data_IF_170337337535
#
_entry.id   IF_170337337535
#
_cell.length_a   1.000
_cell.length_b   1.000
_cell.length_c   1.000
_cell.angle_alpha   90.00
_cell.angle_beta   90.00
_cell.angle_gamma   90.00
#
_symmetry.space_group_name_H-M   'P 1'
#
loop_
_entity.id
_entity.type
_entity.pdbx_description
1 polymer ?
#
# COMPACT_ATOMS: atom_id res chain seq x y z
N UNK A 1 -11.91 -54.31 23.57
CA UNK A 1 -10.51 -54.15 23.08
C UNK A 1 -10.06 -53.36 22.43
N UNK A 2 -9.21 -52.29 22.66
CA UNK A 2 -8.66 -50.99 21.85
C UNK A 2 -6.94 -52.22 21.92
N UNK A 3 -7.07 -51.58 20.48
CA UNK A 3 -5.08 -52.08 20.11
C UNK A 3 -4.21 -51.06 20.26
N UNK A 4 -3.14 -51.52 21.45
CA UNK A 4 -2.09 -50.73 22.02
C UNK A 4 -1.22 -50.10 20.59
N UNK A 5 -0.75 -48.79 20.94
CA UNK A 5 -0.03 -48.01 19.95
C UNK A 5 2.04 -48.64 20.53
N UNK A 6 2.19 -48.84 19.66
CA UNK A 6 3.18 -49.34 19.25
C UNK A 6 4.76 -47.73 18.97
N UNK A 7 5.28 -47.66 19.94
CA UNK A 7 6.37 -46.52 18.83
C UNK A 7 7.73 -47.11 18.08
N UNK A 8 7.04 -46.45 16.99
CA UNK A 8 8.39 -47.01 15.65
C UNK A 8 9.77 -46.89 16.31
N UNK A 9 10.56 -47.07 15.73
CA UNK A 9 11.98 -46.65 16.06
C UNK A 9 12.97 -45.46 15.38
N UNK A 10 13.75 -45.60 16.28
CA UNK A 10 14.52 -44.30 15.74
C UNK A 10 15.25 -44.95 14.52
N UNK A 11 14.85 -43.59 13.46
CA UNK A 11 15.30 -43.44 11.92
C UNK A 11 16.91 -42.50 12.02
N UNK A 12 18.27 -42.67 12.25
CA UNK A 12 19.34 -41.83 11.92
C UNK A 12 19.31 -41.69 10.83
N UNK A 13 19.28 -40.60 10.46
CA UNK A 13 19.81 -39.76 9.08
C UNK A 13 21.05 -40.16 8.63
N UNK A 14 21.43 -40.53 6.97
CA UNK A 14 22.46 -40.72 6.46
C UNK A 14 23.56 -38.91 6.16
N UNK A 15 24.61 -39.00 6.94
CA UNK A 15 25.35 -37.70 6.55
C UNK A 15 25.37 -37.89 5.12
N UNK A 16 24.76 -36.48 3.84
CA UNK A 16 25.25 -36.69 2.65
C UNK A 16 25.96 -35.38 2.49
N UNK A 17 27.46 -35.81 2.57
CA UNK A 17 28.17 -34.75 2.48
C UNK A 17 28.78 -34.68 1.02
N UNK A 18 27.82 -34.17 0.12
CA UNK A 18 28.27 -34.19 -1.11
C UNK A 18 28.32 -32.60 -2.06
N UNK A 19 29.62 -32.69 -2.30
CA UNK A 19 30.48 -31.72 -3.05
C UNK A 19 29.37 -31.54 -4.47
N UNK A 20 29.44 -30.04 -4.31
CA UNK A 20 28.78 -29.22 -5.99
C UNK A 20 29.77 -28.05 -6.19
N UNK A 21 30.16 -29.36 -7.40
CA UNK A 21 30.86 -28.09 -8.24
C UNK A 21 30.16 -27.26 -8.53
N UNK A 22 30.48 -26.34 -8.32
CA UNK A 22 30.07 -24.86 -9.15
C UNK A 22 30.59 -24.91 -10.90
N UNK A 23 29.93 -24.70 -11.74
CA UNK A 23 30.26 -24.44 -13.02
C UNK A 23 30.04 -23.18 -13.98
N UNK A 24 30.78 -21.92 -13.12
CA UNK A 24 30.99 -20.57 -13.09
C UNK A 24 30.75 -20.70 -14.68
N UNK A 25 29.22 -19.82 -15.53
CA UNK A 25 29.15 -19.19 -16.84
C UNK A 25 29.60 -17.54 -16.31
N UNK A 26 30.86 -17.40 -16.39
CA UNK A 26 30.98 -16.03 -16.56
C UNK A 26 29.90 -15.16 -17.42
N UNK A 27 29.12 -14.12 -17.14
CA UNK A 27 28.16 -13.12 -18.16
C UNK A 27 28.74 -11.72 -17.43
N UNK A 28 29.84 -10.99 -17.70
CA UNK A 28 30.85 -9.97 -17.15
C UNK A 28 29.65 -8.94 -17.11
N UNK A 29 29.18 -8.65 -15.79
CA UNK A 29 28.76 -7.52 -15.00
C UNK A 29 29.46 -6.91 -14.66
N UNK A 30 29.99 -5.46 -15.17
CA UNK A 30 30.47 -4.40 -14.20
C UNK A 30 30.24 -3.81 -13.40
N UNK A 31 30.36 -4.51 -11.97
CA UNK A 31 29.98 -3.88 -10.36
C UNK A 31 30.83 -2.42 -10.77
N UNK A 32 29.83 -1.70 -10.80
CA UNK A 32 29.67 -0.47 -10.46
C UNK A 32 29.92 -0.26 -9.06
N UNK A 33 30.90 0.33 -8.52
CA UNK A 33 31.12 0.62 -7.24
C UNK A 33 30.37 1.56 -6.70
N UNK A 34 29.59 1.36 -5.71
CA UNK A 34 28.65 1.68 -4.67
C UNK A 34 29.33 2.52 -4.20
N UNK A 35 29.18 4.02 -4.65
CA UNK A 35 29.88 5.09 -3.58
C UNK A 35 29.39 5.21 -2.41
N UNK A 36 29.69 5.47 -1.36
CA UNK A 36 29.62 5.75 0.04
C UNK A 36 28.15 6.68 -0.66
N UNK A 37 26.89 6.70 -0.16
CA UNK A 37 26.36 7.60 -0.34
C UNK A 37 26.08 8.93 0.44
N UNK A 38 26.02 9.61 -0.03
CA UNK A 38 25.56 11.15 1.22
C UNK A 38 24.08 10.74 1.51
N UNK A 39 23.80 10.36 2.47
CA UNK A 39 22.49 10.60 2.88
C UNK A 39 21.90 11.91 2.17
N UNK A 40 21.08 11.58 1.64
CA UNK A 40 19.96 12.81 0.80
C UNK A 40 19.32 13.57 2.48
N UNK A 41 19.43 14.86 2.60
CA UNK A 41 18.97 15.30 3.78
C UNK A 41 17.22 15.57 3.50
N UNK A 42 16.42 14.98 2.07
CA UNK A 42 15.23 14.96 2.05
C UNK A 42 14.58 13.81 0.47
N UNK A 43 14.05 13.60 0.35
CA UNK A 43 13.34 12.49 -0.66
C UNK A 43 13.46 13.29 -1.83
N UNK A 44 13.05 13.28 -2.82
CA UNK A 44 13.78 14.01 -4.07
C UNK A 44 12.47 13.23 -5.17
N UNK A 45 11.12 13.98 -5.37
CA UNK A 45 10.36 13.82 -6.10
C UNK A 45 10.34 14.79 -7.66
N UNK A 46 10.97 13.68 -8.84
CA UNK A 46 11.08 14.34 -10.45
C UNK A 46 10.01 14.51 -11.27
N UNK A 47 9.22 15.65 -11.34
CA UNK A 47 8.18 15.17 -12.25
C UNK A 47 8.88 15.14 -13.84
N UNK A 48 8.11 13.75 -14.37
CA UNK A 48 8.71 13.40 -15.73
C UNK A 48 7.71 14.17 -17.02
N UNK A 49 6.55 13.67 -16.67
CA UNK A 49 5.61 14.61 -17.52
C UNK A 49 4.16 15.11 -16.96
N UNK A 50 3.98 15.58 -17.56
CA UNK A 50 2.19 16.15 -17.19
C UNK A 50 1.25 16.39 -18.71
N UNK A 51 0.37 15.05 -18.78
CA UNK A 51 -0.75 15.31 -19.70
C UNK A 51 -1.36 15.92 -20.19
N UNK A 52 -1.41 16.22 -21.54
CA UNK A 52 -1.86 17.69 -22.16
C UNK A 52 -3.25 18.35 -21.77
N UNK A 53 -3.99 16.91 -22.02
CA UNK A 53 -5.23 17.10 -21.89
C UNK A 53 -6.17 16.95 -20.85
N UNK A 54 -5.31 16.42 -19.50
CA UNK A 54 -5.75 15.78 -18.59
C UNK A 54 -4.57 16.34 -16.98
N UNK A 55 -5.02 16.42 -16.44
CA UNK A 55 -4.02 16.64 -14.76
C UNK A 55 -3.62 15.33 -14.51
N UNK A 56 -3.55 14.37 -15.37
CA UNK A 56 -2.80 12.94 -15.08
C UNK A 56 -0.84 13.61 -15.50
N UNK A 57 -0.17 12.47 -14.60
CA UNK A 57 1.22 12.85 -14.51
C UNK A 57 2.01 11.73 -14.14
N UNK A 58 3.17 11.61 -14.65
CA UNK A 58 4.07 11.00 -14.57
C UNK A 58 5.86 11.33 -13.96
N UNK A 59 5.87 10.53 -12.53
CA UNK A 59 7.21 10.80 -12.22
C UNK A 59 7.81 9.85 -11.64
N UNK A 60 8.84 10.18 -10.69
CA UNK A 60 9.58 9.63 -9.60
C UNK A 60 10.38 10.18 -8.78
N UNK A 61 10.01 9.24 -7.58
CA UNK A 61 10.42 9.27 -6.69
C UNK A 61 11.58 8.64 -6.11
N UNK A 62 12.96 9.37 -5.64
CA UNK A 62 14.02 8.93 -4.66
C UNK A 62 13.86 8.62 -3.41
N UNK A 63 14.09 7.40 -2.94
CA UNK A 63 14.14 6.97 -1.63
C UNK A 63 15.64 6.31 -1.22
N UNK A 64 16.53 6.32 -0.17
CA UNK A 64 17.42 5.55 -0.24
C UNK A 64 17.36 3.69 -0.28
N UNK A 65 15.86 3.45 -0.23
CA UNK A 65 16.00 2.32 -0.64
C UNK A 65 15.63 1.69 -2.24
N UNK A 66 15.68 2.77 -2.83
CA UNK A 66 15.33 3.15 -4.45
C UNK A 66 14.04 3.67 -4.93
N UNK A 67 14.14 3.62 -6.43
CA UNK A 67 13.46 4.58 -6.69
C UNK A 67 11.95 4.44 -7.27
N UNK A 68 11.07 4.92 -7.39
CA UNK A 68 9.09 4.66 -6.80
C UNK A 68 8.95 5.13 -8.47
N UNK A 69 8.39 5.13 -9.19
CA UNK A 69 7.60 5.84 -10.66
C UNK A 69 6.33 5.61 -10.35
N UNK A 70 5.87 6.81 -10.40
CA UNK A 70 4.65 7.56 -10.20
C UNK A 70 4.01 7.64 -11.84
N UNK A 71 2.87 7.07 -11.70
CA UNK A 71 1.64 6.35 -10.57
C UNK A 71 1.91 5.07 -10.42
N UNK A 72 1.98 4.75 -8.90
CA UNK A 72 2.30 3.80 -8.44
C UNK A 72 1.05 3.18 -7.36
N UNK A 73 0.68 1.80 -7.41
CA UNK A 73 0.06 1.34 -6.58
C UNK A 73 0.96 0.39 -5.37
N UNK A 74 0.76 0.50 -4.22
CA UNK A 74 1.44 0.05 -2.72
C UNK A 74 0.74 -1.24 -2.51
N UNK A 75 1.45 -2.18 -2.81
CA UNK A 75 0.65 -3.80 -2.03
C UNK A 75 0.65 -3.57 -0.27
N UNK A 76 -0.69 -3.66 0.46
CA UNK A 76 -0.51 -3.75 1.75
C UNK A 76 -0.04 -4.72 2.13
N UNK A 77 0.90 -4.34 2.96
CA UNK A 77 1.58 -5.59 3.58
C UNK A 77 1.46 -5.27 4.88
N UNK A 78 0.04 -5.19 6.39
CA UNK A 78 -0.39 -5.00 7.06
C UNK A 78 0.61 -5.11 8.17
N UNK A 79 0.96 -6.36 8.42
CA UNK A 79 2.10 -6.59 9.51
C UNK A 79 3.89 -6.80 9.31
N UNK A 80 3.67 -5.92 7.77
CA UNK A 80 5.16 -6.24 7.33
C UNK A 80 5.11 -7.37 6.43
N UNK A 81 4.28 -8.20 6.02
CA UNK A 81 3.72 -9.10 5.08
C UNK A 81 2.70 -9.12 3.72
N UNK A 82 2.77 -8.86 2.87
CA UNK A 82 1.60 -9.07 1.73
C UNK A 82 1.13 -10.52 1.55
N UNK A 83 -0.28 -10.28 1.97
CA UNK A 83 -1.25 -11.70 2.76
C UNK A 83 -0.74 -12.92 1.20
N UNK A 84 -0.27 -13.96 1.91
CA UNK A 84 -0.28 -15.21 1.01
C UNK A 84 1.07 -14.88 0.06
N UNK A 85 1.79 -14.13 -0.27
CA UNK A 85 2.70 -14.00 -1.48
C UNK A 85 4.10 -13.50 -0.47
N UNK A 86 5.11 -14.79 -1.05
CA UNK A 86 6.17 -14.09 -0.83
C UNK A 86 6.79 -12.49 -0.96
N UNK A 87 7.83 -11.90 -0.20
CA UNK A 87 8.24 -10.74 -0.72
C UNK A 87 8.88 -10.76 -2.15
N UNK A 88 9.63 -11.92 -2.69
CA UNK A 88 10.44 -12.10 -3.67
C UNK A 88 9.12 -12.44 -4.73
N UNK A 89 8.11 -12.88 -4.87
CA UNK A 89 7.25 -12.52 -5.57
C UNK A 89 6.41 -11.50 -5.61
N UNK A 90 5.90 -10.54 -4.62
CA UNK A 90 5.54 -9.16 -4.64
C UNK A 90 6.57 -8.42 -5.19
N UNK A 91 7.84 -8.36 -5.24
CA UNK A 91 9.61 -7.62 -5.74
C UNK A 91 9.41 -8.15 -7.42
N UNK A 92 9.62 -9.30 -7.64
CA UNK A 92 9.73 -9.86 -9.24
C UNK A 92 8.99 -9.98 -9.96
N UNK A 93 8.03 -11.00 -9.44
CA UNK A 93 6.47 -11.37 -10.23
C UNK A 93 5.78 -10.12 -10.37
N UNK A 94 5.24 -9.46 -9.87
CA UNK A 94 4.17 -8.75 -9.57
C UNK A 94 5.05 -6.93 -9.83
N UNK A 95 6.07 -6.70 -9.70
CA UNK A 95 6.81 -5.91 -10.04
C UNK A 95 6.63 -4.72 -9.17
N UNK A 96 6.63 -4.81 -7.69
CA UNK A 96 6.29 -3.90 -6.60
C UNK A 96 7.70 -2.83 -6.63
N UNK A 97 7.50 -1.44 -6.71
CA UNK A 97 8.47 -0.36 -6.14
C UNK A 97 8.38 -0.23 -4.65
N UNK A 98 7.11 -0.36 -3.87
CA UNK A 98 6.73 0.04 -2.96
C UNK A 98 5.98 -0.40 -1.93
N UNK A 99 6.00 -1.20 -1.10
CA UNK A 99 4.66 -1.86 -0.29
C UNK A 99 4.58 -0.60 0.89
N UNK A 100 3.18 -0.63 1.51
CA UNK A 100 2.59 0.14 2.40
C UNK A 100 2.74 -1.40 3.92
N UNK A 101 3.10 -0.67 4.94
CA UNK A 101 3.19 -1.73 6.42
C UNK A 101 1.67 -1.02 7.20
N UNK A 102 1.77 -1.30 8.24
CA UNK A 102 0.65 -0.91 8.82
C UNK A 102 1.28 -0.32 10.21
N UNK A 103 1.12 0.68 10.95
CA UNK A 103 1.85 1.23 12.28
C UNK A 103 1.23 0.69 13.22
N UNK A 104 -0.50 0.88 13.76
CA UNK A 104 -1.01 0.17 14.52
C UNK A 104 -0.65 -1.16 14.94
N UNK A 105 -0.73 -1.79 13.40
CA UNK A 105 -0.31 -3.61 13.64
C UNK A 105 1.02 -3.84 14.46
N UNK A 106 2.45 -3.28 13.53
CA UNK A 106 3.22 -3.57 13.69
C UNK A 106 4.04 -2.81 15.39
N UNK A 107 3.14 -1.92 16.15
CA UNK A 107 3.26 -1.55 17.34
C UNK A 107 2.83 -2.20 18.24
N UNK A 108 1.33 -3.21 17.96
CA UNK A 108 0.84 -4.17 18.50
C UNK A 108 1.85 -5.52 18.54
N UNK A 109 2.12 -5.71 17.30
CA UNK A 109 2.68 -6.90 17.67
C UNK A 109 3.91 -6.65 15.81
N UNK A 110 4.97 -6.65 15.77
CA UNK A 110 5.61 -7.52 17.42
C UNK A 110 6.24 -6.88 18.44
N UNK A 111 6.18 -5.40 18.09
CA UNK A 111 6.21 -4.35 19.01
C UNK A 111 7.59 -3.70 18.31
N UNK A 112 7.24 -2.19 18.91
CA UNK A 112 8.92 -1.46 18.30
C UNK A 112 10.16 -2.01 18.96
N UNK A 113 9.74 -2.76 20.47
CA UNK A 113 11.35 -2.83 20.64
C UNK A 113 11.80 -4.17 20.02
N UNK A 114 11.15 -5.10 19.39
CA UNK A 114 11.35 -5.97 18.72
C UNK A 114 11.89 -5.59 17.11
N UNK A 115 10.91 -4.69 16.98
CA UNK A 115 11.75 -4.21 15.45
C UNK A 115 12.97 -3.42 15.41
N UNK A 116 13.48 -2.61 16.84
CA UNK A 116 14.81 -1.91 16.71
C UNK A 116 15.43 -3.06 17.45
N UNK A 117 15.39 -4.61 17.57
CA UNK A 117 16.58 -5.14 17.95
C UNK A 117 16.71 -5.47 16.67
N UNK A 118 15.95 -6.00 15.83
CA UNK A 118 16.08 -6.48 14.69
C UNK A 118 16.55 -5.42 13.08
N UNK A 119 16.86 -4.50 13.57
CA UNK A 119 17.49 -3.13 13.08
C UNK A 119 16.32 -2.33 12.38
N UNK A 120 15.17 -2.44 12.53
CA UNK A 120 13.72 -1.82 11.44
C UNK A 120 13.48 -2.97 10.41
N UNK A 121 11.85 -2.52 10.25
CA UNK A 121 11.17 -3.24 9.54
C UNK A 121 11.69 -3.69 8.24
N UNK A 122 12.31 -3.31 7.94
CA UNK A 122 13.47 -3.86 6.18
C UNK A 122 13.72 -4.95 6.44
N UNK A 123 14.98 -4.71 7.85
CA UNK A 123 15.90 -5.97 7.87
C UNK A 123 14.76 -7.23 8.77
N UNK A 124 13.32 -6.65 9.39
CA UNK A 124 12.64 -7.58 10.16
C UNK A 124 12.11 -8.45 9.17
N UNK A 125 11.32 -7.68 8.09
CA UNK A 125 10.34 -8.26 7.27
C UNK A 125 11.50 -9.10 6.04
N UNK A 126 12.42 -8.17 5.84
CA UNK A 126 13.83 -8.85 4.79
C UNK A 126 13.10 -7.72 3.47
N UNK A 127 12.36 -7.03 3.02
CA UNK A 127 11.58 -6.40 2.42
C UNK A 127 12.97 -5.33 1.70
N UNK A 128 13.96 -5.55 0.68
CA UNK A 128 14.64 -4.57 0.49
C UNK A 128 14.83 -3.19 -0.44
N UNK A 129 12.87 -3.21 -0.97
CA UNK A 129 12.40 -1.91 -1.29
C UNK A 129 12.00 -0.54 -0.50
N UNK A 130 11.35 0.38 -1.04
CA UNK A 130 10.83 1.23 -0.32
C UNK A 130 9.80 0.61 0.37
N UNK A 131 9.37 1.18 1.35
CA UNK A 131 8.23 1.24 2.47
C UNK A 131 7.82 2.27 2.88
N UNK A 132 6.55 2.16 2.46
CA UNK A 132 5.40 2.92 3.82
C UNK A 132 4.88 2.89 4.99
N UNK A 133 4.39 3.63 5.99
CA UNK A 133 3.95 3.19 6.79
C UNK A 133 2.69 4.11 6.88
N UNK A 134 1.22 3.57 7.29
CA UNK A 134 0.23 4.80 7.74
C UNK A 134 0.30 5.29 9.09
N UNK A 135 -0.10 6.36 9.63
CA UNK A 135 -0.31 6.92 10.95
C UNK A 135 -0.79 5.13 12.22
N UNK A 136 -1.32 4.29 11.59
CA UNK A 136 -2.63 3.90 12.52
C UNK A 136 -3.86 4.53 12.96
N UNK A 137 -3.93 5.79 12.15
CA UNK A 137 -5.12 6.22 12.85
C UNK A 137 -6.69 5.81 12.44
N UNK A 138 -6.63 5.46 11.04
CA UNK A 138 -7.60 4.66 10.53
C UNK A 138 -8.12 3.43 11.22
N UNK A 139 -7.09 2.54 11.86
CA UNK A 139 -6.97 1.65 12.39
C UNK A 139 -7.43 1.75 13.86
N UNK A 140 -7.03 2.23 14.84
CA UNK A 140 -7.93 2.75 16.00
C UNK A 140 -9.10 2.90 16.09
N UNK A 141 -9.57 3.75 14.36
CA UNK A 141 -11.18 4.06 14.85
C UNK A 141 -11.87 3.41 14.12
N UNK A 142 -11.62 2.20 13.40
CA UNK A 142 -12.39 0.72 12.89
C UNK A 142 -11.97 0.05 13.72
N UNK A 143 -11.01 -0.68 14.27
CA UNK A 143 -11.07 -1.78 15.24
C UNK A 143 -11.00 -1.90 16.43
N UNK A 144 -11.12 -0.36 17.43
CA UNK A 144 -10.70 -0.35 18.80
C UNK A 144 -12.56 -0.47 18.87
N UNK A 145 -13.19 -0.76 20.01
CA UNK A 145 -13.96 -1.48 20.14
C UNK A 145 -14.87 -0.32 21.79
N UNK A 146 -13.48 0.36 21.72
CA UNK A 146 -13.51 1.14 22.95
C UNK A 146 -12.11 2.29 22.48
N UNK A 147 -12.66 3.49 22.00
CA UNK A 147 -11.71 4.91 21.85
C UNK A 147 -12.35 5.72 22.44
N UNK A 148 -11.84 7.00 23.14
CA UNK A 148 -11.92 7.82 23.43
C UNK A 148 -10.79 8.91 22.68
N UNK A 149 -11.35 9.48 21.85
CA UNK A 149 -10.98 10.73 21.19
C UNK A 149 -10.34 11.70 21.97
N UNK A 150 -9.49 12.93 22.46
CA UNK A 150 -9.25 14.01 23.19
C UNK A 150 -8.35 14.48 22.90
N UNK A 151 -7.35 15.74 23.06
CA UNK A 151 -6.61 16.72 22.45
C UNK A 151 -5.31 15.73 22.61
N UNK A 152 -4.92 15.83 23.52
CA UNK A 152 -3.68 14.57 23.81
C UNK A 152 -3.68 13.66 22.58
N UNK A 153 -4.84 12.65 22.17
CA UNK A 153 -4.18 12.00 21.19
C UNK A 153 -5.98 10.83 21.37
N UNK A 154 -5.86 9.75 21.28
CA UNK A 154 -6.51 9.02 21.00
C UNK A 154 -6.59 7.08 22.17
N UNK A 155 -7.36 7.58 22.93
CA UNK A 155 -7.12 6.11 24.18
C UNK A 155 -7.77 4.85 23.32
N UNK A 156 -7.70 3.75 23.35
CA UNK A 156 -8.01 2.26 22.47
C UNK A 156 -7.45 1.34 23.10
N UNK A 157 -8.39 0.20 22.72
CA UNK A 157 -7.96 -1.01 23.50
C UNK A 157 -7.46 -2.11 22.31
N UNK A 158 -6.33 -2.72 22.30
CA UNK A 158 -5.66 -3.77 21.47
C UNK A 158 -7.08 -4.45 21.16
N UNK A 159 -7.27 -4.50 20.01
CA UNK A 159 -8.06 -6.02 19.78
C UNK A 159 -7.62 -7.57 19.63
N UNK A 160 -5.86 -7.61 19.80
CA UNK A 160 -5.26 -8.67 20.37
C UNK A 160 -5.41 -9.56 21.52
N UNK A 161 -5.39 -8.20 23.00
CA UNK A 161 -5.35 -8.84 23.93
C UNK A 161 -6.02 -7.87 25.18
N UNK A 162 -6.70 -7.13 24.28
CA UNK A 162 -8.17 -5.92 25.48
C UNK A 162 -6.98 -4.64 26.13
N UNK A 163 -5.82 -4.51 26.03
CA UNK A 163 -4.48 -3.73 26.40
C UNK A 163 -5.03 -2.17 26.26
N UNK A 164 -5.02 -1.68 27.27
CA UNK A 164 -5.00 -0.22 26.91
C UNK A 164 -3.67 0.11 26.51
N UNK A 165 -4.18 1.46 25.41
CA UNK A 165 -2.40 2.35 24.64
C UNK A 165 -3.27 3.39 24.65
N UNK A 166 -2.65 4.00 25.10
CA UNK A 166 -2.94 5.34 23.74
C UNK A 166 -1.55 6.13 22.94
N UNK A 167 -2.85 6.69 21.57
CA UNK A 167 -1.49 7.14 20.83
C UNK A 167 -1.84 8.91 20.98
N UNK A 168 -0.69 9.36 21.04
CA UNK A 168 -0.30 11.14 20.71
C UNK A 168 -0.27 11.14 18.99
N UNK A 169 0.46 12.38 18.94
CA UNK A 169 0.96 12.89 18.04
C UNK A 169 2.54 12.49 18.05
N UNK A 170 3.22 12.69 18.94
CA UNK A 170 4.62 12.71 19.53
C UNK A 170 5.00 10.77 19.50
N UNK A 171 3.91 10.03 19.85
CA UNK A 171 4.06 8.80 20.48
C UNK A 171 4.08 8.01 19.17
N UNK A 172 3.25 8.55 18.18
CA UNK A 172 3.52 7.71 16.30
C UNK A 172 4.00 8.07 15.68
N UNK A 173 4.65 9.51 15.80
CA UNK A 173 6.00 9.58 15.28
C UNK A 173 7.29 8.89 15.83
N UNK A 174 7.32 8.62 17.03
CA UNK A 174 8.53 7.86 17.60
C UNK A 174 7.87 6.45 17.51
N UNK A 175 6.94 6.04 17.23
CA UNK A 175 6.72 4.49 16.82
C UNK A 175 7.34 4.19 15.37
N UNK A 176 7.04 5.53 14.28
CA UNK A 176 7.27 5.14 12.86
C UNK A 176 8.46 5.18 13.15
N UNK A 177 9.51 6.05 14.18
CA UNK A 177 10.93 6.29 13.77
C UNK A 177 11.43 4.73 14.34
N UNK A 178 10.95 4.24 15.29
CA UNK A 178 11.13 2.88 15.70
C UNK A 178 10.73 1.95 14.70
N UNK A 179 9.95 1.58 13.92
CA UNK A 179 9.59 0.79 12.64
C UNK A 179 10.81 1.31 11.42
N UNK A 180 11.00 2.79 11.09
CA UNK A 180 11.71 2.61 10.17
C UNK A 180 11.53 2.72 8.74
N UNK A 181 10.58 3.18 8.49
CA UNK A 181 10.04 3.08 6.50
C UNK A 181 10.31 4.07 6.35
N UNK A 182 10.50 4.41 4.99
CA UNK A 182 10.75 5.00 4.51
C UNK A 182 9.87 6.64 4.42
N UNK A 183 8.60 6.27 3.98
CA UNK A 183 7.56 7.33 4.68
C UNK A 183 6.76 7.17 5.30
N UNK A 184 6.69 8.33 6.45
CA UNK A 184 5.91 7.75 7.59
C UNK A 184 4.35 8.72 7.36
N UNK A 185 3.48 8.65 7.86
CA UNK A 185 2.11 9.49 7.84
C UNK A 185 2.08 10.10 9.34
N UNK A 186 1.65 11.43 9.24
CA UNK A 186 1.37 12.12 10.16
C UNK A 186 0.04 11.50 10.97
N UNK A 187 0.03 11.55 12.02
CA UNK A 187 -1.33 11.40 13.13
C UNK A 187 -2.29 12.06 13.26
N UNK A 188 -4.11 11.50 12.45
CA UNK A 188 -4.65 12.20 12.20
C UNK A 188 -6.20 11.58 12.57
N UNK A 189 -7.37 12.07 12.67
CA UNK A 189 -8.75 11.66 12.56
C UNK A 189 -9.00 11.33 11.16
N UNK A 190 -9.79 10.19 11.13
CA UNK A 190 -10.42 9.45 9.71
C UNK A 190 -11.45 9.49 10.04
N UNK A 191 -12.64 10.27 10.20
CA UNK A 191 -14.50 10.23 10.42
C UNK A 191 -15.01 9.60 9.42
N UNK A 192 -15.89 9.19 9.36
CA UNK A 192 -16.98 8.83 8.41
C UNK A 192 -17.26 9.50 7.55
N UNK A 193 -17.30 9.15 5.90
CA UNK A 193 -17.72 10.19 5.18
C UNK A 193 -19.00 10.53 4.94
N UNK A 194 -19.80 10.23 5.35
CA UNK A 194 -20.95 10.42 6.15
C UNK A 194 -21.34 11.39 7.16
N UNK A 195 -20.11 11.55 8.03
CA UNK A 195 -20.07 12.68 9.17
C UNK A 195 -20.91 14.23 8.47
N UNK A 196 -21.81 14.51 9.95
CA UNK A 196 -22.36 15.94 9.94
C UNK A 196 -21.09 17.10 9.77
N UNK A 197 -21.49 17.85 9.25
CA UNK A 197 -20.13 19.30 8.74
C UNK A 197 -19.98 19.51 10.05
N UNK A 198 -20.65 19.85 11.05
CA UNK A 198 -19.62 20.42 12.11
C UNK A 198 -19.05 19.48 12.62
N UNK A 199 -19.38 18.04 12.88
CA UNK A 199 -18.53 16.86 13.38
C UNK A 199 -16.93 16.86 12.10
N UNK A 200 -17.33 16.76 10.90
CA UNK A 200 -15.96 17.09 10.16
C UNK A 200 -14.96 18.39 10.41
N UNK A 201 -15.78 19.16 10.53
CA UNK A 201 -15.09 20.99 10.67
C UNK A 201 -14.19 20.48 12.00
N UNK A 202 -14.57 19.90 13.20
CA UNK A 202 -14.00 20.03 14.63
C UNK A 202 -12.91 18.95 14.78
N UNK A 203 -12.97 18.00 13.68
CA UNK A 203 -12.28 16.63 13.69
C UNK A 203 -11.05 17.32 11.98
N UNK A 204 -11.50 17.66 11.68
CA UNK A 204 -10.31 18.66 10.71
C UNK A 204 -9.39 19.59 11.67
N UNK A 205 -10.31 20.47 12.56
CA UNK A 205 -9.65 21.47 13.42
C UNK A 205 -8.91 20.70 14.91
N UNK A 206 -8.96 19.43 15.00
CA UNK A 206 -8.17 18.49 15.84
C UNK A 206 -6.82 18.12 15.13
N UNK A 207 -7.04 17.79 13.81
CA UNK A 207 -6.07 16.95 13.09
C UNK A 207 -4.56 17.82 12.86
N UNK A 208 -5.26 19.57 12.62
CA UNK A 208 -4.59 20.59 12.33
C UNK A 208 -3.72 20.74 13.46
N UNK A 209 -4.14 20.38 14.87
CA UNK A 209 -3.47 20.59 15.90
C UNK A 209 -2.77 19.67 16.04
N UNK A 210 -3.08 18.48 15.47
CA UNK A 210 -2.08 17.33 16.03
C UNK A 210 -1.13 17.03 14.86
N UNK A 211 -1.60 17.81 13.16
CA UNK A 211 -0.65 17.91 12.61
C UNK A 211 1.00 18.44 13.08
N UNK A 212 0.37 19.52 14.00
CA UNK A 212 1.77 20.70 14.19
C UNK A 212 2.67 20.23 14.63
N UNK A 213 1.80 19.13 15.97
CA UNK A 213 2.62 18.23 17.02
C UNK A 213 3.46 17.02 16.51
N UNK A 214 2.96 16.30 15.19
CA UNK A 214 3.85 15.60 14.37
C UNK A 214 4.66 16.43 13.97
N UNK A 215 4.68 17.19 13.52
CA UNK A 215 6.00 18.09 12.92
C UNK A 215 7.08 18.22 13.90
N UNK A 216 6.23 19.40 15.03
CA UNK A 216 7.31 19.22 16.06
C UNK A 216 8.18 18.34 16.39
N UNK A 217 7.65 16.71 16.71
CA UNK A 217 8.26 16.37 16.99
C UNK A 217 9.14 15.27 16.10
N UNK A 218 8.71 15.14 15.35
CA UNK A 218 9.33 14.88 14.03
C UNK A 218 10.97 15.35 13.54
N UNK A 219 10.82 16.91 13.75
CA UNK A 219 12.11 17.79 13.75
C UNK A 219 12.88 17.78 15.22
N UNK A 220 12.88 17.28 16.63
CA UNK A 220 12.92 16.99 17.74
C UNK A 220 13.81 15.46 17.24
N UNK A 221 13.42 14.86 16.35
CA UNK A 221 14.01 13.21 16.37
C UNK A 221 14.46 12.86 14.82
N UNK A 222 15.65 11.90 15.09
CA UNK A 222 16.29 11.51 13.56
C UNK A 222 15.97 10.13 14.03
N UNK A 223 16.08 9.45 12.02
CA UNK A 223 16.14 8.35 11.44
C UNK A 223 16.74 7.40 12.24
N UNK A 224 16.65 5.91 12.66
CA UNK A 224 17.50 5.29 13.45
C UNK A 224 18.45 4.44 12.64
N UNK A 225 18.05 4.20 11.59
CA UNK A 225 18.62 2.77 10.87
C UNK A 225 19.53 3.51 9.31
N UNK A 226 19.98 4.55 9.52
CA UNK A 226 21.02 5.38 8.46
C UNK A 226 20.29 5.43 6.84
N UNK A 227 19.09 5.46 7.24
CA UNK A 227 18.15 6.04 5.86
C UNK A 227 17.22 6.69 6.46
N UNK A 228 17.10 8.23 4.80
CA UNK A 228 16.01 9.27 5.36
C UNK A 228 14.69 8.88 5.54
N UNK A 229 13.59 9.11 6.26
CA UNK A 229 11.88 9.23 6.47
C UNK A 229 11.52 10.20 6.68
N UNK A 230 10.80 10.43 5.44
CA UNK A 230 9.55 11.36 5.20
C UNK A 230 8.54 11.20 5.85
N UNK A 231 7.86 12.51 6.35
CA UNK A 231 6.80 13.06 6.67
C UNK A 231 5.73 13.29 5.95
N UNK A 232 4.44 12.80 5.23
CA UNK A 232 3.10 12.84 4.89
C UNK A 232 2.46 13.75 5.36
N UNK A 233 1.72 14.23 5.71
CA UNK A 233 0.75 15.48 6.08
C UNK A 233 -0.29 14.54 5.26
N UNK A 234 -1.70 14.50 6.11
CA UNK A 234 -2.85 13.87 5.54
C UNK A 234 -3.92 15.07 5.56
N UNK A 235 -4.49 14.91 4.28
CA UNK A 235 -5.76 16.56 3.81
C UNK A 235 -6.85 15.43 4.18
N UNK A 236 -7.97 15.99 5.08
CA UNK A 236 -8.79 15.58 6.20
C UNK A 236 -10.23 16.31 5.47
N UNK A 237 -11.38 16.13 5.83
CA UNK A 237 -12.39 17.50 5.72
C UNK A 237 -13.95 16.29 5.18
N UNK A 238 -14.00 14.99 4.84
CA UNK A 238 -15.61 14.28 4.11
C UNK A 238 -14.98 14.63 2.95
N UNK A 239 -16.84 15.09 2.58
CA UNK A 239 -17.50 15.30 1.27
C UNK A 239 -17.47 17.04 1.21
N UNK A 240 -16.78 17.54 2.04
CA UNK A 240 -17.19 18.98 2.01
C UNK A 240 -15.87 19.82 1.35
N UNK A 241 -15.91 20.80 0.41
CA UNK A 241 -15.55 20.92 -0.60
C UNK A 241 -14.03 22.19 0.29
N UNK A 242 -14.68 22.81 1.40
CA UNK A 242 -14.38 24.04 2.26
C UNK A 242 -13.64 23.59 2.79
N UNK A 243 -13.63 22.67 3.74
CA UNK A 243 -13.05 21.87 4.68
C UNK A 243 -11.54 21.03 3.51
N UNK A 244 -11.76 20.88 2.81
CA UNK A 244 -10.56 20.07 1.89
C UNK A 244 -9.71 21.40 1.53
N UNK A 245 -10.42 22.14 1.14
CA UNK A 245 -9.74 23.50 0.45
C UNK A 245 -8.81 23.99 1.61
N UNK A 246 -9.86 24.05 2.99
CA UNK A 246 -9.08 24.86 4.32
C UNK A 246 -8.00 23.69 4.31
N UNK A 247 -7.98 22.35 4.27
CA UNK A 247 -7.03 21.45 4.82
C UNK A 247 -6.02 21.12 4.03
N UNK A 248 -6.06 21.33 2.90
CA UNK A 248 -5.05 21.40 1.73
C UNK A 248 -3.94 23.11 2.41
N UNK A 249 -4.89 24.07 1.95
CA UNK A 249 -4.05 24.88 2.69
C UNK A 249 -3.33 24.97 3.78
N UNK A 250 -3.31 24.42 4.90
CA UNK A 250 -3.21 24.18 5.83
C UNK A 250 -2.07 23.01 5.84
N UNK A 251 -1.81 21.78 5.45
CA UNK A 251 -0.83 21.03 5.54
C UNK A 251 0.02 21.78 4.38
N UNK A 252 -0.20 22.20 3.29
CA UNK A 252 0.77 23.11 2.35
C UNK A 252 1.59 24.28 2.67
N UNK A 253 1.65 24.37 3.98
CA UNK A 253 2.67 25.06 5.16
C UNK A 253 3.79 24.60 5.53
N UNK A 254 3.59 23.38 5.49
CA UNK A 254 4.71 22.30 5.76
C UNK A 254 5.70 22.24 4.52
N UNK A 255 6.51 22.74 4.65
CA UNK A 255 8.05 21.90 3.28
C UNK A 255 7.56 20.22 3.49
N UNK A 256 6.99 19.45 3.51
CA UNK A 256 6.88 18.09 2.84
C UNK A 256 7.06 17.10 1.64
N UNK A 257 7.72 16.17 1.80
CA UNK A 257 8.33 15.21 0.88
C UNK A 257 7.06 15.33 -0.02
N UNK A 258 5.74 15.09 0.26
CA UNK A 258 4.67 14.69 -0.38
C UNK A 258 3.72 14.54 1.04
N UNK A 259 2.34 14.63 -0.26
CA UNK A 259 1.21 14.59 0.65
C UNK A 259 0.37 14.11 -0.12
N UNK A 260 -0.54 13.54 1.19
CA UNK A 260 -1.75 12.51 1.40
C UNK A 260 -2.90 13.03 1.65
N UNK A 261 -4.26 12.33 0.67
CA UNK A 261 -5.25 12.49 0.56
C UNK A 261 -6.16 11.59 1.46
N UNK A 262 -6.49 11.64 2.61
CA UNK A 262 -7.69 10.86 3.32
C UNK A 262 -8.72 10.83 3.21
N UNK A 263 -9.49 10.07 4.22
CA UNK A 263 -10.99 10.29 4.48
C UNK A 263 -11.95 10.23 3.16
N UNK A 264 -11.65 9.66 2.56
CA UNK A 264 -12.43 8.93 0.84
C UNK A 264 -12.47 8.10 1.21
N UNK A 265 -13.56 7.63 -0.16
CA UNK A 265 -14.00 5.94 -0.25
C UNK A 265 -14.62 5.12 1.22
N UNK A 266 -14.69 6.12 2.07
CA UNK A 266 -15.43 5.65 3.60
C UNK A 266 -16.34 5.76 3.45
N UNK A 267 -17.49 5.85 2.20
CA UNK A 267 -19.10 5.63 2.18
C UNK A 267 -19.58 6.81 1.11
N UNK A 268 -18.84 8.08 1.32
CA UNK A 268 -19.28 8.99 0.07
C UNK A 268 -19.62 8.36 -1.64
N UNK A 269 -20.24 9.08 -2.12
CA UNK A 269 -20.66 8.50 -3.82
C UNK A 269 -19.26 9.06 -4.25
N UNK A 270 -18.92 8.39 -5.61
CA UNK A 270 -18.03 7.80 -5.85
C UNK A 270 -17.09 10.00 -6.62
N UNK A 271 -18.69 10.10 -7.45
CA UNK A 271 -18.58 11.58 -7.83
C UNK A 271 -18.16 12.27 -6.85
N UNK A 272 -18.73 12.75 -5.42
CA UNK A 272 -18.13 13.30 -4.20
C UNK A 272 -16.65 13.25 -4.22
N UNK A 273 -16.08 12.12 -4.02
CA UNK A 273 -14.85 11.65 -3.78
C UNK A 273 -13.90 12.16 -4.98
N UNK A 274 -14.11 12.27 -6.51
CA UNK A 274 -13.71 12.96 -7.67
C UNK A 274 -13.61 14.34 -7.29
N UNK A 275 -14.62 15.03 -7.09
CA UNK A 275 -14.80 16.34 -7.07
C UNK A 275 -13.64 17.07 -5.49
N UNK A 276 -13.70 15.85 -4.82
CA UNK A 276 -12.42 16.25 -3.49
C UNK A 276 -11.45 15.99 -3.58
N UNK A 277 -10.73 15.29 -4.92
CA UNK A 277 -9.71 15.29 -5.18
C UNK A 277 -9.17 16.61 -5.91
N UNK A 278 -10.29 16.80 -6.68
CA UNK A 278 -10.30 17.92 -7.80
C UNK A 278 -9.77 19.42 -6.80
N UNK A 279 -10.97 19.63 -5.90
CA UNK A 279 -10.35 20.60 -4.87
C UNK A 279 -9.08 20.76 -4.49
N UNK A 280 -8.61 19.55 -3.86
CA UNK A 280 -7.46 19.14 -2.96
C UNK A 280 -6.18 19.46 -3.89
N UNK A 281 -6.39 18.73 -4.96
CA UNK A 281 -5.21 19.01 -6.18
C UNK A 281 -4.86 19.76 -6.52
N UNK A 282 -5.77 21.13 -6.55
CA UNK A 282 -5.68 22.37 -6.92
C UNK A 282 -4.89 23.18 -6.28
N UNK A 283 -4.50 22.62 -5.17
CA UNK A 283 -4.24 23.59 -3.70
C UNK A 283 -2.42 23.10 -3.48
N UNK A 284 -2.58 21.74 -3.66
CA UNK A 284 -1.15 20.58 -3.17
C UNK A 284 -0.21 20.95 -4.48
N UNK A 285 0.94 21.27 -4.44
CA UNK A 285 2.35 22.02 -4.36
C UNK A 285 2.40 20.62 -5.94
N UNK A 286 2.71 21.09 -7.01
CA UNK A 286 2.78 20.48 -8.18
C UNK A 286 3.85 19.41 -8.41
N UNK A 287 5.09 20.13 -7.30
CA UNK A 287 6.64 19.24 -7.31
C UNK A 287 6.56 18.45 -6.53
N UNK A 288 5.43 17.68 -5.75
CA UNK A 288 5.53 16.59 -4.65
C UNK A 288 4.71 15.82 -5.03
N UNK A 289 4.80 14.42 -4.46
CA UNK A 289 3.68 13.38 -5.11
C UNK A 289 2.77 13.74 -3.99
N UNK A 290 1.58 13.16 -4.51
CA UNK A 290 -0.03 13.07 -4.04
C UNK A 290 -0.55 11.73 -3.86
N UNK A 291 -0.73 11.25 -2.58
CA UNK A 291 -1.06 10.00 -2.11
C UNK A 291 -2.82 10.32 -1.85
N UNK A 292 -3.31 9.23 -2.16
CA UNK A 292 -4.44 9.02 -2.26
C UNK A 292 -4.95 7.97 -1.18
N UNK A 293 -5.44 7.64 -0.10
CA UNK A 293 -5.43 6.71 0.67
C UNK A 293 -6.44 5.84 0.44
N UNK A 294 -6.12 4.36 0.71
CA UNK A 294 -7.56 3.39 0.74
C UNK A 294 -8.30 3.38 -0.57
N UNK A 295 -7.61 3.57 -1.95
CA UNK A 295 -8.45 4.02 -3.08
C UNK A 295 -7.77 3.17 -3.64
N UNK A 296 -8.59 2.06 -4.36
CA UNK A 296 -9.62 1.29 -4.15
C UNK A 296 -10.07 0.54 -5.22
N UNK A 297 -10.76 0.65 -5.97
CA UNK A 297 -11.46 -0.28 -7.58
C UNK A 297 -10.35 0.60 -8.63
N UNK A 298 -9.98 -1.04 -9.91
CA UNK A 298 -9.37 -0.59 -10.76
C UNK A 298 -9.63 1.04 -11.52
N UNK A 299 -11.30 1.25 -11.81
CA UNK A 299 -11.80 2.78 -12.36
C UNK A 299 -11.19 3.36 -11.05
N UNK A 300 -11.39 3.48 -10.13
CA UNK A 300 -11.40 4.66 -9.48
C UNK A 300 -9.73 5.09 -9.20
N UNK A 301 -8.80 4.37 -9.61
CA UNK A 301 -7.52 4.50 -9.32
C UNK A 301 -7.40 5.33 -10.98
N UNK A 302 -7.86 4.91 -11.85
CA UNK A 302 -7.66 5.47 -13.43
C UNK A 302 -7.98 6.67 -13.35
N UNK A 303 -9.24 6.59 -12.77
CA UNK A 303 -10.24 8.22 -12.21
C UNK A 303 -9.45 9.05 -11.68
N UNK A 304 -8.65 8.72 -10.63
CA UNK A 304 -7.50 9.65 -9.79
C UNK A 304 -6.61 10.16 -10.31
N UNK A 305 -5.68 9.33 -10.98
CA UNK A 305 -4.71 9.40 -12.04
C UNK A 305 -4.83 10.44 -13.33
N UNK A 306 -6.13 10.78 -13.29
CA UNK A 306 -6.69 11.64 -14.26
C UNK A 306 -7.13 12.90 -13.92
N UNK A 307 -7.37 13.04 -12.25
CA UNK A 307 -6.85 13.95 -11.45
C UNK A 307 -5.65 14.49 -10.69
N UNK A 308 -4.50 14.12 -11.23
CA UNK A 308 -3.03 14.17 -10.85
C UNK A 308 -3.22 13.19 -9.59
N UNK A 309 -3.62 12.59 -9.30
CA UNK A 309 -3.28 11.41 -7.81
C UNK A 309 -1.97 10.74 -8.74
N UNK A 310 -0.61 10.49 -8.04
CA UNK A 310 0.26 9.76 -8.08
C UNK A 310 0.57 8.34 -7.45
N UNK A 311 -0.10 8.37 -6.01
CA UNK A 311 0.26 7.09 -5.34
C UNK A 311 -1.26 6.54 -4.66
N UNK A 312 -1.05 5.44 -4.74
CA UNK A 312 -2.34 4.26 -4.04
C UNK A 312 -2.21 3.63 -3.53
N UNK A 313 -2.89 2.78 -2.42
CA UNK A 313 -3.02 1.68 -1.56
C UNK A 313 -4.21 1.05 -1.44
N UNK A 314 -4.54 -0.12 -1.49
CA UNK A 314 -5.63 -0.70 -1.02
C UNK A 314 -5.64 -2.47 -0.68
N UNK A 315 -6.39 -2.64 0.15
CA UNK A 315 -6.66 -4.34 0.56
C UNK A 315 -7.53 -4.84 -0.03
N UNK A 316 -8.01 -4.20 -1.54
CA UNK A 316 -9.04 -4.80 -2.24
C UNK A 316 -8.31 -5.91 -3.12
N UNK A 317 -7.15 -5.73 -3.56
CA UNK A 317 -6.22 -6.79 -4.40
C UNK A 317 -6.55 -8.10 -4.27
N UNK A 318 -5.45 -8.24 -3.02
CA UNK A 318 -5.62 -9.31 -2.11
C UNK A 318 -6.51 -9.75 -1.18
N UNK A 319 -7.74 -9.17 -0.78
CA UNK A 319 -8.91 -9.46 -0.01
C UNK A 319 -10.04 -9.85 -0.45
N UNK A 320 -10.05 -9.44 -2.29
CA UNK A 320 -11.16 -9.69 -2.96
C UNK A 320 -10.40 -11.22 -3.71
N UNK A 321 -9.33 -11.41 -4.32
CA UNK A 321 -8.21 -12.75 -4.35
C UNK A 321 -8.44 -13.45 -4.04
N UNK A 322 -8.33 -13.47 -2.36
CA UNK A 322 -8.82 -14.56 -1.34
C UNK A 322 -10.01 -14.71 -1.03
N UNK A 323 -11.47 -14.21 -1.95
CA UNK A 323 -12.57 -14.48 -1.63
C UNK A 323 -12.93 -15.15 -3.09
N UNK A 324 -11.97 -14.78 -4.12
CA UNK A 324 -12.71 -15.58 -5.39
C UNK A 324 -12.61 -14.46 -6.50
N UNK A 325 -12.59 -12.95 -6.37
CA UNK A 325 -12.79 -12.05 -7.33
C UNK A 325 -11.40 -11.74 -7.64
N UNK A 326 -11.19 -12.13 -9.46
CA UNK A 326 -10.09 -11.59 -9.88
C UNK A 326 -10.63 -10.55 -10.82
N UNK A 327 -8.98 -9.59 -11.00
CA UNK A 327 -9.25 -8.42 -12.08
C UNK A 327 -8.50 -8.95 -13.10
N UNK A 328 -9.10 -8.60 -14.46
CA UNK A 328 -8.62 -8.78 -15.30
C UNK A 328 -8.58 -7.35 -16.42
N UNK A 329 -7.59 -7.76 -17.77
CA UNK A 329 -7.73 -6.61 -18.66
C UNK A 329 -9.37 -6.72 -19.44
N UNK A 330 -10.25 -7.50 -19.17
CA UNK A 330 -11.55 -7.38 -19.83
C UNK A 330 -12.87 -7.63 -19.16
N UNK A 331 -12.11 -7.34 -17.67
CA UNK A 331 -13.21 -6.87 -16.92
C UNK A 331 -13.15 -8.26 -15.04
N UNK A 332 -14.03 -8.18 -14.84
CA UNK A 332 -13.87 -8.66 -13.28
C UNK A 332 -14.53 -10.29 -13.14
N UNK A 333 -13.53 -11.22 -13.06
CA UNK A 333 -14.37 -12.47 -12.62
C UNK A 333 -14.36 -13.02 -11.40
N UNK A 334 -15.61 -13.97 -10.75
CA UNK A 334 -15.95 -14.68 -9.54
C UNK A 334 -15.18 -15.85 -10.21
N UNK A 335 -14.23 -16.47 -9.36
CA UNK A 335 -13.68 -17.53 -10.22
C UNK A 335 -14.62 -19.03 -9.36
N UNK A 336 -15.47 -18.39 -8.23
CA UNK A 336 -16.33 -19.81 -7.55
C UNK A 336 -17.56 -19.74 -8.36
N UNK A 337 -17.78 -18.94 -9.53
CA UNK A 337 -19.16 -19.30 -10.04
C UNK A 337 -18.88 -21.07 -11.10
N UNK A 338 -19.69 -21.51 -11.15
CA UNK A 338 -20.13 -22.96 -11.58
C UNK A 338 -19.13 -23.04 -13.42
N UNK A 339 -19.02 -21.65 -13.98
CA UNK A 339 -19.16 -21.57 -15.11
C UNK A 339 -17.67 -21.49 -15.80
N UNK A 340 -16.83 -21.75 -14.58
CA UNK A 340 -15.38 -21.81 -14.80
C UNK A 340 -14.78 -23.15 -14.51
N UNK A 341 -15.77 -24.14 -14.09
CA UNK A 341 -15.41 -25.84 -13.52
C UNK A 341 -14.73 -26.17 -14.57
N UNK A 342 -14.93 -26.03 -15.83
CA UNK A 342 -14.60 -26.96 -17.21
C UNK A 342 -13.36 -25.71 -18.06
N UNK A 343 -13.72 -24.22 -17.26
CA UNK A 343 -12.93 -23.45 -18.49
C UNK A 343 -10.89 -23.74 -18.08
N UNK A 344 -10.99 -24.64 -19.05
CA UNK A 344 -9.32 -24.41 -19.37
C UNK A 344 -8.20 -24.03 -19.73
N UNK A 345 -8.58 -22.66 -19.70
CA UNK A 345 -8.05 -21.20 -20.56
C UNK A 345 -7.19 -21.06 -19.22
N UNK A 346 -5.80 -20.17 -19.70
CA UNK A 346 -5.46 -19.31 -18.44
C UNK A 346 -6.10 -18.31 -17.88
N UNK A 347 -5.82 -17.89 -16.39
CA UNK A 347 -6.43 -17.16 -15.67
C UNK A 347 -6.91 -16.39 -16.22
N UNK A 348 -5.48 -15.08 -16.68
CA UNK A 348 -5.18 -14.23 -17.76
C UNK A 348 -4.42 -14.59 -18.64
N UNK A 349 -4.80 -14.07 -19.81
CA UNK A 349 -3.68 -14.53 -21.10
C UNK A 349 -2.99 -13.25 -21.25
N UNK A 350 -3.67 -12.42 -20.92
CA UNK A 350 -2.72 -10.74 -21.01
C UNK A 350 -1.92 -10.58 -19.84
N UNK A 351 -2.11 -11.29 -18.34
CA UNK A 351 -1.52 -11.36 -17.24
C UNK A 351 -0.09 -11.51 -17.02
N UNK A 352 0.91 -10.80 -16.34
CA UNK A 352 1.83 -10.53 -16.20
C UNK A 352 2.72 -11.44 -15.40
N UNK A 353 1.91 -11.91 -14.53
CA UNK A 353 2.68 -12.87 -13.62
C UNK A 353 2.63 -14.55 -13.96
N UNK A 354 3.63 -15.04 -13.05
CA UNK A 354 3.57 -16.86 -13.74
C UNK A 354 2.04 -17.94 -13.54
N UNK A 355 2.07 -17.04 -12.63
CA UNK A 355 -0.05 -17.83 -12.06
C UNK A 355 -0.63 -17.47 -13.13
N UNK A 356 -0.59 -16.15 -13.59
CA UNK A 356 -1.97 -16.02 -15.07
C UNK A 356 -1.67 -17.05 -16.15
N UNK A 357 -0.78 -18.16 -16.51
CA UNK A 357 -0.47 -18.40 -17.31
C UNK A 357 -0.15 -19.83 -16.90
N UNK A 358 0.36 -20.13 -16.03
CA UNK A 358 0.38 -21.56 -15.34
C UNK A 358 -1.06 -22.62 -15.26
N UNK A 359 -1.74 -21.52 -14.59
CA UNK A 359 -2.95 -22.41 -13.51
C UNK A 359 -3.82 -21.76 -14.79
N UNK A 360 -4.90 -23.07 -14.67
CA UNK A 360 -6.51 -22.83 -15.83
C UNK A 360 -7.66 -21.83 -14.58
N UNK A 361 -8.52 -21.31 -15.25
CA UNK A 361 -9.72 -21.18 -14.48
C UNK A 361 -9.99 -22.11 -13.87
N UNK A 362 -10.63 -23.24 -14.38
CA UNK A 362 -10.75 -24.48 -14.41
C UNK A 362 -10.02 -24.94 -12.72
N UNK A 363 -9.21 -25.17 -12.63
CA UNK A 363 -8.13 -25.22 -11.45
C UNK A 363 -8.42 -24.11 -10.43
N UNK A 364 -8.06 -22.95 -10.97
CA UNK A 364 -8.18 -22.08 -9.34
C UNK A 364 -9.50 -21.93 -9.15
N UNK A 365 -10.74 -22.27 -10.17
CA UNK A 365 -12.43 -22.56 -9.60
C UNK A 365 -12.31 -24.16 -8.01
N UNK A 366 -11.46 -25.30 -8.60
CA UNK A 366 -11.19 -26.25 -7.84
C UNK A 366 -10.84 -25.91 -6.49
N UNK A 367 -9.39 -25.21 -7.02
CA UNK A 367 -8.77 -24.90 -5.31
C UNK A 367 -9.73 -23.85 -4.38
N UNK A 368 -10.53 -22.88 -4.94
CA UNK A 368 -11.27 -22.09 -4.29
C UNK A 368 -12.66 -22.77 -3.95
N UNK A 369 -12.89 -23.86 -4.47
CA UNK A 369 -14.52 -24.37 -3.71
C UNK A 369 -13.77 -25.29 -2.66
N UNK A 370 -12.34 -26.23 -2.81
CA UNK A 370 -11.92 -26.56 -1.93
C UNK A 370 -11.40 -25.76 -0.91
N UNK A 371 -11.08 -24.76 -0.46
CA UNK A 371 -10.62 -24.19 -0.02
C UNK A 371 -8.72 -24.25 0.29
N UNK A 372 -8.28 -25.02 -0.74
CA UNK A 372 -7.47 -24.63 -0.38
C UNK A 372 -6.22 -23.30 -0.37
N UNK A 373 -5.38 -23.21 0.60
CA UNK A 373 -4.47 -21.66 0.36
C UNK A 373 -3.79 -21.43 -0.76
N UNK A 374 -3.53 -22.46 -1.67
CA UNK A 374 -2.59 -22.29 -3.21
C UNK A 374 -3.81 -21.19 -3.87
N UNK A 375 -5.00 -21.22 -3.51
CA UNK A 375 -6.27 -20.48 -4.14
C UNK A 375 -6.00 -18.88 -3.54
N UNK A 376 -5.87 -18.99 -2.57
CA UNK A 376 -5.54 -17.58 -2.17
C UNK A 376 -4.43 -17.06 -2.79
N UNK A 377 -2.85 -17.56 -2.80
CA UNK A 377 -1.61 -17.32 -3.44
C UNK A 377 -1.80 -17.18 -4.64
N UNK A 378 -2.72 -17.73 -5.14
CA UNK A 378 -2.68 -17.60 -6.83
C UNK A 378 -3.17 -16.52 -7.02
N UNK A 379 -4.55 -16.19 -6.38
CA UNK A 379 -5.34 -15.32 -6.49
C UNK A 379 -5.01 -13.98 -6.00
N UNK A 380 -4.16 -13.99 -5.40
CA UNK A 380 -3.39 -12.76 -4.30
C UNK A 380 -2.81 -11.93 -5.46
N UNK A 381 -1.28 -13.03 -5.83
CA UNK A 381 -0.46 -12.63 -6.71
C UNK A 381 -1.40 -11.70 -7.92
N UNK A 382 -1.79 -13.09 -8.31
CA UNK A 382 -2.77 -12.04 -9.96
C UNK A 382 -3.12 -10.92 -9.62
N UNK A 383 -3.91 -10.64 -8.57
CA UNK A 383 -4.54 -9.24 -8.76
C UNK A 383 -2.99 -8.25 -8.16
N UNK A 384 -2.53 -8.37 -7.69
CA UNK A 384 -1.37 -7.07 -7.20
C UNK A 384 -0.58 -6.93 -8.89
N UNK A 385 -0.31 -7.94 -9.30
CA UNK A 385 0.48 -8.44 -10.67
C UNK A 385 -0.85 -6.90 -11.47
N UNK A 386 -1.80 -7.24 -11.42
CA UNK A 386 -2.81 -7.00 -12.50
C UNK A 386 -2.82 -5.19 -12.38
N UNK A 387 -2.96 -4.94 -10.72
CA UNK A 387 -2.87 -3.38 -10.27
C UNK A 387 -1.68 -2.75 -10.62
N UNK A 388 -0.43 -3.25 -10.21
CA UNK A 388 0.49 -2.45 -10.94
C UNK A 388 0.53 -2.33 -12.17
N UNK A 389 0.48 -3.73 -12.67
CA UNK A 389 0.56 -3.24 -14.69
C UNK A 389 -0.36 -2.31 -14.66
N UNK A 390 -1.48 -2.22 -14.31
CA UNK A 390 -2.59 -1.11 -14.85
C UNK A 390 -2.20 0.23 -14.88
N UNK A 391 -1.50 0.60 -13.19
CA UNK A 391 -0.83 1.82 -13.08
C UNK A 391 0.34 2.20 -13.91
N UNK A 392 0.97 1.08 -14.51
CA UNK A 392 2.77 0.95 -15.35
C UNK A 392 1.73 1.36 -16.50
N UNK A 393 0.95 1.22 -16.90
CA UNK A 393 0.60 0.80 -18.46
C UNK A 393 -0.34 2.40 -18.30
N UNK A 394 -1.11 3.16 -17.44
CA UNK A 394 -1.66 4.29 -17.02
C UNK A 394 0.00 5.26 -17.02
N UNK A 395 1.10 5.05 -16.60
CA UNK A 395 2.39 5.56 -17.02
C UNK A 395 2.56 5.76 -18.48
N UNK A 396 2.71 4.87 -19.04
CA UNK A 396 3.27 4.82 -20.60
C UNK A 396 2.47 5.29 -21.11
N UNK A 397 0.98 5.35 -21.24
CA UNK A 397 0.40 6.37 -21.80
C UNK A 397 -0.29 7.92 -21.09
N UNK A 398 0.76 8.09 -20.08
CA UNK A 398 0.86 9.48 -19.91
C UNK A 398 1.83 9.99 -20.77
N UNK A 399 3.41 8.97 -20.75
CA UNK A 399 4.23 9.60 -21.34
C UNK A 399 4.11 9.91 -22.36
N UNK A 400 3.21 8.67 -23.11
CA UNK A 400 2.64 8.62 -24.69
C UNK A 400 1.77 9.95 -25.50
N UNK A 401 1.47 10.59 -24.14
CA UNK A 401 0.36 11.88 -24.67
C UNK A 401 -0.93 11.55 -24.56
N UNK A 402 -1.64 9.93 -24.82
CA UNK A 402 -2.53 9.46 -24.97
C UNK A 402 -3.65 9.10 -24.18
N UNK A 403 -3.24 9.24 -22.77
CA UNK A 403 -3.93 8.50 -21.10
C UNK A 403 -5.37 8.34 -21.56
N UNK A 404 -5.86 10.01 -21.91
CA UNK A 404 -7.14 9.87 -21.71
C UNK A 404 -7.86 9.06 -23.10
N UNK A 405 -7.48 8.66 -24.09
CA UNK A 405 -8.03 7.74 -25.29
C UNK A 405 -8.30 6.50 -24.06
N UNK A 406 -6.53 5.94 -23.92
CA UNK A 406 -6.67 4.66 -23.39
C UNK A 406 -7.15 4.41 -22.44
N UNK A 407 -7.43 5.87 -21.62
CA UNK A 407 -8.48 5.27 -20.48
C UNK A 407 -9.69 4.97 -20.55
N UNK A 408 -10.27 6.02 -21.11
CA UNK A 408 -11.85 5.96 -21.52
C UNK A 408 -12.45 4.23 -21.59
N UNK A 409 -11.03 3.65 -23.07
CA UNK A 409 -11.50 2.14 -23.64
C UNK A 409 -11.69 1.13 -21.90
N UNK A 410 -9.91 1.77 -21.51
CA UNK A 410 -9.98 0.53 -19.86
C UNK A 410 -10.92 0.49 -19.37
N UNK A 411 -11.74 1.94 -19.11
CA UNK A 411 -12.51 1.89 -17.64
C UNK A 411 -13.82 1.40 -18.65
N UNK A 412 -14.32 1.09 -19.94
CA UNK A 412 -15.54 0.66 -20.16
C UNK A 412 -15.08 -1.01 -20.23
N UNK A 413 -14.05 -1.39 -20.03
CA UNK A 413 -13.48 -3.14 -20.09
C UNK A 413 -13.87 -3.28 -18.58
N UNK A 414 -13.21 -2.44 -17.63
CA UNK A 414 -12.93 -2.70 -16.25
C UNK A 414 -14.15 -2.46 -15.53
N UNK A 415 -15.42 -1.84 -16.13
CA UNK A 415 -16.90 -2.83 -15.46
C UNK A 415 -17.73 -3.24 -16.08
N UNK A 416 -16.94 -4.24 -16.78
CA UNK A 416 -17.64 -5.67 -17.21
C UNK A 416 -17.55 -6.25 -16.02
N UNK A 417 -18.93 -7.78 -15.56
CA UNK A 417 -18.61 -8.30 -15.16
C UNK A 417 -18.46 -9.75 -16.29
N UNK A 418 -17.57 -10.48 -16.05
CA UNK A 418 -17.14 -12.14 -16.89
C UNK A 418 -17.98 -12.89 -16.07
#
# INVERSE_FOLDING_TARGET
>A
GTPAYRPAGSYTLPEVCGRFVAASASRGRTAATAGAGVLTDMMQFTLRHTDTRTEARAGELATDHGVIRTPIFMPVGTAAAVKGIFHRDVRDEAGAEIILANTYHLYLRPGTKILEEAGGVHRFSTWEGPMLTDSGGFQVFSLADCRKLREEGCHFRSHIDGSKHLFTPESVIDTERAIGADIMMAFDECPPGDAPREYAAKSLALTERWLDRCFERYAQTQPRYGHYQALFPIVQGCGYPDLRARAAENVRQYDADGYAIGGLAVGEPTEVMYRMIEVVNAILPADRPRYLMGVGTPTNILEAIERGVDMFDCVMPTRNGRNGQLFTWEGTINIRNKKWEDDFSPVDPAGTAFVDRLYSKAYLHHLCVCGEMLAAEIASLHNIAFYLRLVGAAREHILAGDFRAWKEGMVEKLTRRL
#
